data_IF_515360890436
#
_entry.id   IF_515360890436
#
_cell.length_a   1.000
_cell.length_b   1.000
_cell.length_c   1.000
_cell.angle_alpha   90.00
_cell.angle_beta   90.00
_cell.angle_gamma   90.00
#
_symmetry.space_group_name_H-M   'P 1'
#
loop_
_entity.id
_entity.type
_entity.pdbx_description
1 polymer ?
#
# COMPACT_ATOMS: atom_id res chain seq x y z
N UNK A 1 -12.52 -17.68 -7.93
CA UNK A 1 -11.81 -17.58 -6.59
C UNK A 1 -11.25 -15.97 -6.48
N UNK A 2 -11.37 -16.02 -5.46
CA UNK A 2 -10.41 -14.37 -5.24
C UNK A 2 -9.69 -14.43 -4.01
N UNK A 3 -8.60 -13.39 -4.59
CA UNK A 3 -6.92 -13.61 -3.85
C UNK A 3 -6.45 -11.85 -3.79
N UNK A 4 -6.28 -11.59 -2.05
CA UNK A 4 -5.93 -10.35 -1.88
C UNK A 4 -4.48 -10.42 -1.76
N UNK A 5 -3.73 -9.72 -2.46
CA UNK A 5 -2.09 -9.36 -1.80
C UNK A 5 -2.07 -8.35 -1.38
N UNK A 6 -1.59 -7.93 -0.57
CA UNK A 6 -1.10 -6.67 0.45
C UNK A 6 0.34 -6.60 0.60
N UNK A 7 1.46 -6.00 -0.04
CA UNK A 7 2.48 -5.26 -0.07
C UNK A 7 2.52 -3.91 0.94
N UNK A 8 3.59 -4.23 1.51
CA UNK A 8 3.91 -3.03 2.17
C UNK A 8 5.46 -2.63 2.21
N UNK A 9 5.85 -1.12 1.74
CA UNK A 9 6.80 -0.94 0.96
C UNK A 9 7.24 0.22 2.47
N UNK A 10 8.60 0.30 3.24
CA UNK A 10 8.53 1.40 4.13
C UNK A 10 9.94 1.52 3.79
N UNK A 11 10.50 3.19 3.90
CA UNK A 11 11.07 3.56 3.80
C UNK A 11 11.57 4.58 4.75
N UNK A 12 12.86 4.89 4.96
CA UNK A 12 13.55 5.59 6.37
C UNK A 12 14.85 6.35 5.95
N UNK A 13 14.56 7.31 4.57
CA UNK A 13 16.21 8.31 4.17
C UNK A 13 16.18 9.16 5.33
N UNK A 14 17.24 9.17 6.04
CA UNK A 14 17.48 9.68 7.34
C UNK A 14 18.21 10.99 6.41
N UNK A 15 18.01 12.12 6.56
CA UNK A 15 18.22 13.18 5.93
C UNK A 15 18.63 14.38 7.35
N UNK A 16 19.78 14.76 7.86
CA UNK A 16 19.79 15.47 8.64
C UNK A 16 19.05 15.85 9.96
N UNK A 17 19.20 14.88 11.15
CA UNK A 17 18.65 14.96 12.41
C UNK A 17 17.00 15.12 12.17
N UNK A 18 16.44 14.73 11.12
CA UNK A 18 14.85 14.23 10.95
C UNK A 18 14.75 12.93 10.43
N UNK A 19 14.07 12.44 11.32
CA UNK A 19 14.07 10.78 10.60
C UNK A 19 12.05 10.64 9.89
N UNK A 20 12.73 10.52 8.62
CA UNK A 20 11.07 10.89 7.54
C UNK A 20 11.01 8.84 7.26
N UNK A 21 10.04 8.80 7.44
CA UNK A 21 9.29 7.49 7.29
C UNK A 21 8.20 7.99 6.10
N UNK A 22 8.31 6.88 4.88
CA UNK A 22 7.61 6.73 4.41
C UNK A 22 6.89 5.17 4.03
N UNK A 23 5.59 5.14 4.15
CA UNK A 23 5.09 3.79 3.99
C UNK A 23 4.39 4.07 2.77
N UNK A 24 4.47 2.66 1.71
CA UNK A 24 3.34 2.57 0.69
C UNK A 24 2.94 1.47 0.60
N UNK A 25 1.76 1.01 0.79
CA UNK A 25 0.46 0.01 1.09
C UNK A 25 0.08 -0.34 -0.71
N UNK A 26 0.58 -1.14 -1.58
CA UNK A 26 -0.14 -1.60 -2.13
C UNK A 26 -0.98 -2.94 -2.39
N UNK A 27 -2.41 -2.87 -2.37
CA UNK A 27 -2.81 -3.78 -2.62
C UNK A 27 -3.45 -4.26 -3.77
N UNK A 28 -3.70 -5.66 -4.10
CA UNK A 28 -4.06 -6.43 -5.65
C UNK A 28 -4.72 -7.21 -5.17
N UNK A 29 -6.56 -6.71 -5.11
CA UNK A 29 -7.35 -7.40 -5.32
C UNK A 29 -7.55 -8.71 -6.61
N UNK A 30 -7.42 -9.88 -6.71
CA UNK A 30 -7.81 -10.37 -8.10
C UNK A 30 -9.14 -11.09 -8.21
N UNK A 31 -10.12 -11.17 -8.31
CA UNK A 31 -11.16 -12.48 -8.87
C UNK A 31 -11.35 -12.60 -9.77
N UNK A 32 -11.62 -14.57 -9.95
CA UNK A 32 -12.27 -14.98 -11.32
C UNK A 32 -13.54 -15.71 -10.93
N UNK A 33 -14.05 -15.53 -12.06
CA UNK A 33 -15.89 -15.89 -12.15
C UNK A 33 -16.29 -16.42 -13.19
N UNK A 34 -16.25 -17.74 -13.33
CA UNK A 34 -16.54 -18.69 -14.14
C UNK A 34 -18.40 -18.58 -14.84
N UNK A 35 -18.62 -18.03 -15.92
CA UNK A 35 -20.19 -17.78 -16.18
C UNK A 35 -20.40 -19.29 -16.88
N UNK A 36 -21.90 -19.26 -17.08
CA UNK A 36 -22.60 -20.55 -17.46
C UNK A 36 -22.13 -21.23 -18.83
N UNK A 37 -21.85 -20.16 -19.97
CA UNK A 37 -21.02 -20.64 -20.63
C UNK A 37 -19.75 -21.16 -20.82
N UNK A 38 -18.80 -20.89 -19.74
CA UNK A 38 -17.54 -21.55 -19.23
C UNK A 38 -16.85 -20.53 -19.98
N UNK A 39 -17.13 -19.26 -19.87
CA UNK A 39 -15.96 -17.88 -20.11
C UNK A 39 -15.42 -17.46 -18.99
N UNK A 40 -14.14 -17.48 -18.50
CA UNK A 40 -13.96 -17.00 -17.03
C UNK A 40 -13.21 -15.47 -17.41
N UNK A 41 -14.23 -14.70 -16.78
CA UNK A 41 -13.73 -13.42 -16.66
C UNK A 41 -12.72 -13.21 -14.93
N UNK A 42 -11.99 -12.44 -15.37
CA UNK A 42 -10.55 -12.38 -14.97
C UNK A 42 -10.73 -10.63 -14.32
N UNK A 43 -10.51 -10.49 -12.70
CA UNK A 43 -10.93 -8.71 -12.76
C UNK A 43 -9.93 -8.33 -11.78
N UNK A 44 -8.73 -7.39 -12.14
CA UNK A 44 -7.89 -7.52 -11.44
C UNK A 44 -7.81 -5.83 -10.97
N UNK A 45 -7.89 -5.29 -9.36
CA UNK A 45 -7.89 -3.99 -9.28
C UNK A 45 -6.97 -3.59 -8.14
N UNK A 46 -6.10 -2.75 -8.20
CA UNK A 46 -4.76 -2.34 -7.90
C UNK A 46 -5.25 -1.58 -6.88
N UNK A 47 -4.35 -0.92 -5.75
CA UNK A 47 -4.73 0.22 -5.02
C UNK A 47 -3.61 0.39 -4.40
N UNK A 48 -3.55 2.07 -4.27
CA UNK A 48 -1.99 2.28 -3.84
C UNK A 48 -2.72 3.17 -2.62
N UNK A 49 -2.03 3.47 -1.60
CA UNK A 49 -2.25 4.22 -0.12
C UNK A 49 -0.97 4.30 0.40
N UNK A 50 -0.76 5.47 0.24
CA UNK A 50 0.76 6.39 0.94
C UNK A 50 0.28 6.75 2.51
N UNK A 51 1.38 7.00 3.35
CA UNK A 51 1.55 7.12 4.64
C UNK A 51 2.80 8.15 4.84
N UNK A 52 2.87 8.93 5.41
CA UNK A 52 3.67 9.66 5.53
C UNK A 52 4.12 10.37 7.31
N UNK A 53 5.24 9.65 7.85
CA UNK A 53 5.25 10.11 9.25
C UNK A 53 6.90 10.74 9.43
N UNK A 54 6.54 12.07 10.36
CA UNK A 54 7.87 12.81 10.39
C UNK A 54 8.51 12.82 11.50
N UNK A 55 9.30 13.14 11.96
CA UNK A 55 9.68 13.07 13.53
C UNK A 55 10.41 14.14 13.72
N UNK A 56 10.08 15.39 14.13
CA UNK A 56 10.49 16.23 14.44
C UNK A 56 11.74 16.28 15.61
N UNK A 57 12.69 17.12 15.42
CA UNK A 57 14.30 17.16 16.60
C UNK A 57 12.90 17.75 17.59
N UNK A 58 11.97 18.03 18.11
CA UNK A 58 11.12 18.00 19.17
C UNK A 58 10.52 17.04 19.63
N UNK A 59 10.00 16.16 18.86
CA UNK A 59 10.33 14.65 19.33
C UNK A 59 8.62 14.62 18.86
N UNK A 60 8.28 15.51 18.72
CA UNK A 60 6.84 15.99 17.72
C UNK A 60 6.84 14.42 16.52
N UNK A 61 5.75 13.92 16.40
CA UNK A 61 5.16 13.41 15.41
C UNK A 61 4.09 14.13 14.44
N UNK A 62 4.12 13.94 13.09
CA UNK A 62 3.25 14.08 11.92
C UNK A 62 2.75 13.06 10.93
N UNK A 63 1.73 12.60 10.88
CA UNK A 63 1.17 11.90 9.94
C UNK A 63 0.54 12.67 8.90
N UNK A 64 1.08 12.16 7.41
CA UNK A 64 0.06 12.59 6.42
C UNK A 64 -0.58 11.53 5.51
N UNK A 65 -2.06 11.00 5.66
CA UNK A 65 -2.81 10.24 4.76
C UNK A 65 -3.47 10.68 3.78
#
# INVERSE_FOLDING_TARGET
MRTRTVDVFSQCPGRNNEVQCEATIKVVDKSEEEDEEGVTTIREKERFSNELTIVFTTGQLATLK
#
